data_IF_306757995898
#
_entry.id   IF_306757995898
#
_cell.length_a   1.000
_cell.length_b   1.000
_cell.length_c   1.000
_cell.angle_alpha   90.00
_cell.angle_beta   90.00
_cell.angle_gamma   90.00
#
_symmetry.space_group_name_H-M   'P 1'
#
loop_
_entity.id
_entity.type
_entity.pdbx_description
1 polymer ?
#
# COMPACT_ATOMS: atom_id res chain seq x y z
N UNK A 1 -26.67 -51.72 95.70
CA UNK A 1 -26.69 -51.59 94.07
C UNK A 1 -26.02 -50.19 94.73
N UNK A 2 -24.72 -50.04 93.93
CA UNK A 2 -24.23 -49.17 93.89
C UNK A 2 -24.91 -47.96 92.32
N UNK A 3 -25.57 -46.85 92.59
CA UNK A 3 -26.01 -45.81 91.58
C UNK A 3 -24.85 -45.17 90.72
N UNK A 4 -24.61 -45.79 89.79
CA UNK A 4 -23.69 -45.03 88.55
C UNK A 4 -24.31 -44.11 87.90
N UNK A 5 -23.53 -42.79 88.29
CA UNK A 5 -24.28 -41.69 87.66
C UNK A 5 -24.26 -41.40 86.38
N UNK A 6 -24.73 -41.27 85.51
CA UNK A 6 -25.01 -41.31 84.18
C UNK A 6 -24.73 -40.04 83.87
N UNK A 7 -23.61 -39.46 82.79
CA UNK A 7 -22.97 -38.43 82.22
C UNK A 7 -23.75 -38.31 80.60
N UNK A 8 -23.45 -36.89 79.67
CA UNK A 8 -24.13 -37.18 79.09
C UNK A 8 -22.32 -36.54 77.62
N UNK A 9 -22.42 -36.25 76.88
CA UNK A 9 -21.80 -36.10 75.83
C UNK A 9 -22.92 -35.42 74.53
N UNK A 10 -22.75 -34.07 74.42
CA UNK A 10 -23.56 -33.28 73.38
C UNK A 10 -22.29 -32.98 72.37
N UNK A 11 -22.80 -33.34 71.08
CA UNK A 11 -22.10 -33.01 69.96
C UNK A 11 -22.98 -31.58 69.58
N UNK A 12 -22.47 -30.07 69.60
CA UNK A 12 -22.34 -28.84 69.02
C UNK A 12 -21.51 -29.00 67.07
N UNK A 13 -22.53 -29.95 65.93
CA UNK A 13 -21.93 -29.59 64.70
C UNK A 13 -21.75 -28.36 64.59
N UNK A 14 -21.74 -27.63 65.01
CA UNK A 14 -21.56 -26.17 64.34
C UNK A 14 -21.80 -25.79 63.03
N UNK A 15 -23.38 -25.91 62.62
CA UNK A 15 -24.00 -26.06 61.27
C UNK A 15 -23.59 -27.73 60.28
N UNK A 16 -23.44 -28.72 61.00
CA UNK A 16 -23.02 -30.00 60.26
C UNK A 16 -24.37 -31.11 60.52
N UNK A 17 -24.43 -31.79 59.79
CA UNK A 17 -25.23 -33.50 60.35
C UNK A 17 -25.44 -33.51 61.66
N UNK A 18 -26.38 -33.44 62.41
CA UNK A 18 -26.99 -33.66 63.85
C UNK A 18 -26.25 -34.93 64.27
N UNK A 19 -25.68 -35.07 65.48
CA UNK A 19 -25.25 -35.88 66.16
C UNK A 19 -25.99 -36.52 67.03
N UNK A 20 -26.89 -37.49 67.45
CA UNK A 20 -27.21 -37.93 68.93
C UNK A 20 -26.12 -38.27 69.88
N UNK A 21 -26.85 -37.44 71.14
CA UNK A 21 -26.04 -37.36 72.10
C UNK A 21 -25.43 -38.61 72.96
N UNK A 22 -24.66 -38.96 73.53
CA UNK A 22 -24.18 -40.46 74.18
C UNK A 22 -24.49 -40.19 75.47
N UNK A 23 -25.16 -41.09 76.07
CA UNK A 23 -25.80 -41.08 77.77
C UNK A 23 -25.14 -42.12 78.77
N UNK A 24 -24.58 -42.47 79.47
CA UNK A 24 -23.76 -43.61 79.76
C UNK A 24 -23.75 -43.23 81.09
N UNK A 25 -23.39 -44.73 82.42
CA UNK A 25 -22.87 -44.91 83.45
C UNK A 25 -21.19 -44.18 83.06
N UNK A 26 -20.69 -43.30 84.36
CA UNK A 26 -19.47 -43.04 84.25
C UNK A 26 -18.75 -43.86 83.92
N UNK A 27 -17.13 -44.31 83.55
CA UNK A 27 -16.18 -44.94 83.26
C UNK A 27 -17.03 -46.41 82.25
N UNK A 28 -17.96 -46.09 81.89
CA UNK A 28 -18.07 -47.28 80.32
C UNK A 28 -17.29 -46.54 78.88
N UNK A 29 -16.75 -47.70 78.13
CA UNK A 29 -16.32 -47.11 76.86
C UNK A 29 -17.54 -46.92 76.05
N UNK A 30 -16.85 -45.62 75.51
CA UNK A 30 -18.53 -45.13 74.53
C UNK A 30 -17.01 -45.43 72.97
N UNK A 31 -18.41 -45.73 71.92
CA UNK A 31 -17.93 -45.62 70.97
C UNK A 31 -17.88 -44.38 69.98
N UNK A 32 -16.73 -43.74 69.57
CA UNK A 32 -16.71 -42.73 68.78
C UNK A 32 -18.62 -42.62 67.77
N UNK A 33 -18.95 -41.69 67.03
CA UNK A 33 -20.00 -41.38 66.24
C UNK A 33 -19.50 -41.40 64.31
N UNK A 34 -20.12 -41.28 63.91
CA UNK A 34 -19.74 -41.36 62.48
C UNK A 34 -19.39 -39.67 62.37
N UNK A 35 -18.35 -39.35 61.72
CA UNK A 35 -18.38 -37.88 61.13
C UNK A 35 -19.38 -37.46 60.62
N UNK A 36 -19.48 -35.82 61.18
CA UNK A 36 -20.86 -34.93 60.76
C UNK A 36 -20.37 -34.51 59.07
N UNK A 37 -21.51 -34.29 58.46
CA UNK A 37 -20.93 -33.42 57.39
C UNK A 37 -21.87 -32.34 57.28
N UNK A 38 -20.97 -31.29 56.63
CA UNK A 38 -21.35 -30.10 56.16
C UNK A 38 -20.80 -30.25 54.62
N UNK A 39 -21.99 -28.96 53.93
CA UNK A 39 -21.80 -29.03 52.70
C UNK A 39 -20.32 -27.79 52.53
N UNK A 40 -19.59 -27.82 51.39
CA UNK A 40 -18.47 -26.78 51.17
C UNK A 40 -17.54 -26.96 52.33
N UNK A 41 -17.65 -27.84 53.67
CA UNK A 41 -16.68 -28.30 54.75
C UNK A 41 -16.08 -29.46 54.86
N UNK A 42 -14.78 -29.89 55.60
CA UNK A 42 -14.67 -30.93 55.88
C UNK A 42 -14.33 -31.31 57.12
N UNK A 43 -15.07 -32.02 57.75
CA UNK A 43 -14.82 -31.97 59.01
C UNK A 43 -12.97 -32.45 59.35
N UNK A 44 -12.96 -31.71 60.80
CA UNK A 44 -11.57 -31.90 61.02
C UNK A 44 -11.58 -31.58 62.44
N UNK A 45 -12.30 -32.64 63.14
CA UNK A 45 -12.44 -33.02 64.31
C UNK A 45 -12.94 -32.22 65.02
N UNK A 46 -12.86 -32.35 66.28
CA UNK A 46 -13.80 -31.65 67.36
C UNK A 46 -12.73 -30.77 68.29
N UNK A 47 -13.44 -29.93 68.97
CA UNK A 47 -12.71 -28.65 69.94
C UNK A 47 -11.84 -29.65 70.94
N UNK A 48 -12.15 -30.33 71.52
CA UNK A 48 -11.68 -31.25 72.32
C UNK A 48 -11.35 -32.56 71.91
N UNK A 49 -10.36 -33.72 72.97
CA UNK A 49 -10.11 -34.89 72.42
C UNK A 49 -11.77 -36.10 72.75
N UNK A 50 -11.45 -36.83 72.02
CA UNK A 50 -13.05 -37.36 72.09
C UNK A 50 -12.35 -38.58 72.89
N UNK A 51 -13.58 -38.33 74.43
CA UNK A 51 -12.60 -40.04 75.39
C UNK A 51 -13.22 -40.91 75.05
N UNK A 52 -12.64 -42.14 75.20
CA UNK A 52 -12.64 -43.29 74.99
C UNK A 52 -13.27 -44.00 76.18
N UNK A 53 -13.89 -43.56 77.33
CA UNK A 53 -14.73 -43.59 78.43
C UNK A 53 -15.90 -42.75 78.57
N UNK A 54 -16.65 -42.88 79.27
CA UNK A 54 -17.61 -41.93 80.17
C UNK A 54 -16.95 -40.60 80.98
N UNK A 55 -16.19 -39.77 81.14
CA UNK A 55 -16.22 -38.79 81.86
C UNK A 55 -17.09 -38.21 83.21
N UNK A 56 -16.64 -38.29 84.43
CA UNK A 56 -16.92 -37.54 85.33
C UNK A 56 -18.37 -36.67 85.25
N UNK A 57 -18.61 -36.15 84.28
CA UNK A 57 -18.82 -34.39 83.85
C UNK A 57 -19.74 -35.05 82.36
N UNK A 58 -20.87 -33.97 82.19
CA UNK A 58 -21.09 -33.77 81.08
C UNK A 58 -20.47 -32.70 80.33
N UNK A 59 -20.23 -33.34 79.22
CA UNK A 59 -19.28 -32.33 78.29
C UNK A 59 -19.85 -32.12 76.77
N UNK A 60 -19.81 -30.90 76.13
CA UNK A 60 -20.04 -30.76 74.69
C UNK A 60 -18.57 -30.63 73.89
N UNK A 61 -18.39 -31.65 72.77
CA UNK A 61 -17.90 -31.87 71.86
C UNK A 61 -18.16 -30.54 70.50
N UNK A 62 -17.43 -29.56 70.11
CA UNK A 62 -17.68 -28.64 69.05
C UNK A 62 -17.01 -28.99 68.21
N UNK A 63 -17.76 -29.41 66.67
CA UNK A 63 -17.11 -29.54 65.73
C UNK A 63 -16.35 -28.34 64.83
N UNK A 64 -15.29 -28.59 64.18
CA UNK A 64 -13.94 -27.77 64.12
C UNK A 64 -13.88 -28.36 62.36
N UNK A 65 -14.19 -27.00 61.32
CA UNK A 65 -14.53 -27.45 60.04
C UNK A 65 -13.11 -26.62 59.07
N UNK A 66 -13.02 -27.66 58.18
CA UNK A 66 -11.85 -26.90 57.01
C UNK A 66 -12.61 -26.62 56.20
N UNK A 67 -12.75 -25.05 55.04
CA UNK A 67 -13.39 -24.95 54.31
C UNK A 67 -12.78 -25.54 52.80
N UNK A 68 -13.88 -25.54 51.95
CA UNK A 68 -12.61 -27.04 51.02
C UNK A 68 -13.42 -26.16 49.27
N UNK A 69 -14.58 -25.90 49.87
CA UNK A 69 -14.90 -24.55 48.69
C UNK A 69 -14.39 -23.81 48.03
N UNK A 70 -14.12 -23.63 46.45
CA UNK A 70 -13.53 -22.66 45.70
C UNK A 70 -14.58 -21.84 45.75
N UNK A 71 -13.74 -20.39 45.98
CA UNK A 71 -14.03 -19.09 45.51
C UNK A 71 -14.79 -18.64 44.23
N UNK A 72 -15.36 -18.61 44.15
CA UNK A 72 -16.23 -18.05 42.29
C UNK A 72 -16.09 -16.63 42.29
N UNK A 73 -16.02 -16.16 41.02
CA UNK A 73 -16.20 -14.69 40.80
C UNK A 73 -16.46 -14.62 39.16
N UNK A 74 -16.18 -13.54 38.64
CA UNK A 74 -16.31 -12.85 37.06
C UNK A 74 -15.08 -11.88 37.15
N UNK A 75 -15.37 -11.80 35.81
CA UNK A 75 -14.08 -10.73 35.61
C UNK A 75 -14.76 -9.93 34.24
N UNK A 76 -15.63 -8.47 34.89
CA UNK A 76 -16.41 -7.68 33.96
C UNK A 76 -15.60 -6.42 33.27
N UNK A 77 -15.53 -6.91 31.58
CA UNK A 77 -14.54 -5.53 31.42
C UNK A 77 -15.94 -4.23 30.32
N UNK A 78 -15.80 -3.37 31.00
CA UNK A 78 -16.83 -2.50 30.45
C UNK A 78 -17.78 -2.10 30.83
N UNK A 79 -18.64 -0.92 30.93
CA UNK A 79 -19.72 -0.94 31.58
C UNK A 79 -21.18 -1.25 31.14
N UNK A 80 -20.39 -1.43 29.82
CA UNK A 80 -22.11 -1.80 28.55
C UNK A 80 -22.21 -2.77 28.28
N UNK A 81 -22.71 -3.87 28.90
CA UNK A 81 -23.13 -5.21 28.87
C UNK A 81 -23.81 -5.64 27.41
N UNK A 82 -24.31 -4.23 26.59
CA UNK A 82 -24.83 -4.05 25.30
C UNK A 82 -23.81 -4.41 24.49
N UNK A 83 -22.74 -3.42 24.39
CA UNK A 83 -21.29 -3.41 23.55
C UNK A 83 -20.36 -4.73 23.25
N UNK A 84 -20.73 -5.60 25.06
CA UNK A 84 -20.33 -7.08 24.72
C UNK A 84 -21.04 -8.00 24.32
N UNK A 85 -22.11 -7.82 24.62
CA UNK A 85 -23.44 -8.84 23.27
C UNK A 85 -22.78 -8.49 22.10
N UNK A 86 -23.21 -7.56 21.40
CA UNK A 86 -22.72 -7.20 19.87
C UNK A 86 -21.58 -7.51 19.55
N UNK A 87 -20.10 -7.33 20.58
CA UNK A 87 -19.03 -7.88 20.24
C UNK A 87 -18.82 -9.09 19.95
N UNK A 88 -19.36 -10.03 20.63
CA UNK A 88 -19.13 -11.19 21.05
C UNK A 88 -20.34 -11.92 19.37
N UNK A 89 -21.25 -11.38 18.78
CA UNK A 89 -21.52 -11.66 17.45
C UNK A 89 -20.84 -11.27 16.29
N UNK A 90 -19.18 -10.58 16.39
CA UNK A 90 -18.68 -10.25 15.61
C UNK A 90 -17.30 -10.21 15.65
N UNK A 91 -17.10 -11.86 15.92
CA UNK A 91 -15.69 -12.10 16.45
C UNK A 91 -14.65 -11.73 17.03
N UNK A 92 -14.71 -10.93 18.13
CA UNK A 92 -14.06 -10.12 19.10
C UNK A 92 -14.70 -9.14 19.74
N UNK A 93 -13.23 -9.11 20.65
CA UNK A 93 -13.80 -7.77 21.65
C UNK A 93 -13.09 -6.54 21.18
N UNK A 94 -13.29 -5.81 20.39
CA UNK A 94 -12.71 -4.84 20.37
C UNK A 94 -13.40 -3.53 20.75
N UNK A 95 -12.80 -2.48 21.32
CA UNK A 95 -12.64 -0.92 22.30
C UNK A 95 -12.46 -0.17 21.41
N UNK A 96 -12.42 1.21 21.08
CA UNK A 96 -11.90 2.11 20.66
C UNK A 96 -11.26 2.87 21.82
N UNK A 97 -12.47 2.85 22.95
CA UNK A 97 -11.52 3.58 24.04
C UNK A 97 -11.15 2.25 25.57
N UNK A 98 -10.64 2.86 26.63
CA UNK A 98 -10.09 2.71 27.61
C UNK A 98 -11.00 1.87 28.15
N UNK A 99 -10.86 0.65 28.73
CA UNK A 99 -12.14 -0.06 29.05
C UNK A 99 -11.53 -0.17 30.98
N UNK A 100 -12.78 0.30 31.52
CA UNK A 100 -12.62 -0.40 33.35
C UNK A 100 -12.81 -1.84 33.14
N UNK A 101 -11.97 -2.25 34.05
CA UNK A 101 -12.29 -3.94 34.61
C UNK A 101 -12.82 -3.83 36.22
N UNK A 102 -14.04 -4.63 36.32
CA UNK A 102 -14.46 -4.82 37.96
C UNK A 102 -14.38 -6.53 37.90
N UNK A 103 -13.68 -7.30 39.09
CA UNK A 103 -13.60 -8.36 39.84
C UNK A 103 -14.47 -8.63 40.75
N UNK A 104 -15.51 -9.12 40.71
CA UNK A 104 -16.82 -9.89 41.60
C UNK A 104 -16.19 -11.26 42.07
N UNK A 105 -16.07 -11.34 43.51
CA UNK A 105 -15.63 -12.83 43.82
C UNK A 105 -16.57 -12.80 45.03
N UNK A 106 -16.92 -14.30 45.49
CA UNK A 106 -18.12 -14.56 46.65
C UNK A 106 -17.06 -16.38 46.90
N UNK A 107 -17.18 -16.01 48.42
CA UNK A 107 -17.26 -17.95 48.72
C UNK A 107 -18.15 -18.31 49.79
N UNK A 108 -18.52 -18.90 50.26
CA UNK A 108 -19.00 -19.53 51.30
C UNK A 108 -18.62 -19.02 52.95
N UNK A 109 -17.05 -18.98 52.88
CA UNK A 109 -16.52 -18.11 53.89
C UNK A 109 -16.51 -16.90 54.34
N UNK A 110 -16.66 -16.26 53.65
CA UNK A 110 -17.21 -14.73 53.01
C UNK A 110 -15.97 -13.78 52.77
N UNK A 111 -15.15 -14.21 53.01
CA UNK A 111 -13.80 -13.24 52.52
C UNK A 111 -12.96 -14.36 51.41
N UNK A 112 -13.05 -13.18 50.36
CA UNK A 112 -12.34 -13.77 49.03
C UNK A 112 -10.85 -12.57 49.24
N UNK A 113 -9.54 -12.98 48.95
CA UNK A 113 -8.53 -12.16 48.55
C UNK A 113 -8.55 -12.46 46.53
N UNK A 114 -8.72 -11.08 46.42
CA UNK A 114 -8.71 -10.56 45.09
C UNK A 114 -7.20 -10.14 44.16
N UNK A 115 -6.66 -11.15 43.30
CA UNK A 115 -5.79 -10.94 42.69
C UNK A 115 -5.98 -10.49 41.06
N UNK A 116 -4.82 -9.73 40.46
CA UNK A 116 -4.83 -9.61 39.06
C UNK A 116 -4.21 -9.90 38.32
N UNK A 117 -4.16 -10.10 37.11
CA UNK A 117 -2.85 -10.31 36.10
C UNK A 117 -3.28 -9.54 34.76
N UNK A 118 -2.38 -8.62 33.84
CA UNK A 118 -2.79 -8.46 32.24
C UNK A 118 -1.86 -9.05 31.53
N UNK A 119 -2.13 -9.61 30.49
CA UNK A 119 -1.39 -10.33 29.28
C UNK A 119 -1.97 -10.10 28.09
N UNK A 120 -0.98 -10.43 27.65
CA UNK A 120 -1.62 -10.31 25.70
C UNK A 120 -1.43 -11.60 25.00
N UNK A 121 -0.82 -12.91 26.17
CA UNK A 121 -0.66 -14.15 25.86
C UNK A 121 -1.78 -15.16 26.84
N UNK A 122 -2.46 -16.35 26.32
CA UNK A 122 -2.86 -17.01 27.00
C UNK A 122 -1.82 -18.04 27.85
N UNK A 123 -1.99 -18.30 29.72
CA UNK A 123 -1.35 -18.85 30.29
C UNK A 123 -1.87 -19.86 30.38
N UNK A 124 -0.86 -20.96 30.95
CA UNK A 124 -1.02 -22.27 31.27
C UNK A 124 -1.08 -22.21 32.48
N UNK A 125 -2.31 -22.81 33.46
CA UNK A 125 -2.81 -23.60 34.78
C UNK A 125 -1.04 -23.66 35.41
N UNK A 126 0.16 -23.87 34.59
CA UNK A 126 1.14 -23.85 35.82
C UNK A 126 2.02 -22.76 36.35
N UNK A 127 1.21 -21.97 34.66
CA UNK A 127 2.38 -20.50 34.41
C UNK A 127 1.18 -19.64 35.65
N UNK A 128 0.25 -19.68 35.80
CA UNK A 128 -0.74 -19.34 36.48
C UNK A 128 -0.54 -19.10 37.80
N UNK A 129 0.35 -20.22 38.29
CA UNK A 129 0.69 -20.59 39.72
C UNK A 129 2.10 -20.18 40.33
N UNK A 130 2.58 -19.80 39.11
CA UNK A 130 3.96 -19.28 39.49
C UNK A 130 4.06 -17.90 39.05
N UNK A 131 3.08 -16.91 38.86
CA UNK A 131 3.20 -15.89 38.07
C UNK A 131 3.24 -14.36 38.98
N UNK A 132 3.48 -13.44 39.53
CA UNK A 132 2.80 -12.14 40.03
C UNK A 132 2.25 -11.38 39.86
N UNK A 133 0.87 -11.51 40.84
CA UNK A 133 -0.29 -11.06 40.80
C UNK A 133 -0.19 -9.99 41.40
N UNK A 134 -0.99 -8.52 40.84
CA UNK A 134 -1.40 -7.27 41.63
C UNK A 134 -2.57 -7.59 42.68
N UNK A 135 -2.61 -7.07 43.99
CA UNK A 135 -3.78 -7.18 44.80
C UNK A 135 -5.08 -6.14 43.60
N UNK A 136 -5.91 -6.66 44.01
CA UNK A 136 -7.28 -5.86 43.40
C UNK A 136 -8.18 -5.60 44.68
N UNK A 137 -8.07 -3.91 44.84
CA UNK A 137 -8.83 -3.29 45.87
C UNK A 137 -9.76 -2.37 45.14
N UNK A 138 -10.08 -2.09 43.86
CA UNK A 138 -10.89 -1.43 43.15
C UNK A 138 -10.67 -1.42 41.69
N UNK A 139 -11.72 -0.74 40.89
CA UNK A 139 -11.40 -1.60 39.45
C UNK A 139 -10.65 -0.45 38.77
N UNK A 140 -9.88 -1.38 37.87
CA UNK A 140 -8.40 -0.50 37.18
C UNK A 140 -9.09 -0.30 35.69
N UNK A 141 -8.35 0.54 35.29
CA UNK A 141 -8.17 0.46 33.80
C UNK A 141 -7.37 -0.08 32.59
N UNK A 142 -7.73 -0.62 31.50
CA UNK A 142 -6.96 -0.93 30.54
C UNK A 142 -6.90 0.01 29.46
N UNK A 143 -5.48 0.63 29.21
CA UNK A 143 -5.65 1.86 27.98
C UNK A 143 -5.38 1.50 26.53
N UNK A 144 -5.67 1.75 25.67
CA UNK A 144 -5.96 1.33 24.08
C UNK A 144 -4.69 1.19 23.66
N UNK A 145 -4.97 0.45 22.41
CA UNK A 145 -3.50 -0.03 21.27
C UNK A 145 -2.78 -1.31 22.40
N UNK A 146 -3.12 -2.85 21.97
CA UNK A 146 -3.07 -3.53 22.99
C UNK A 146 -4.49 -4.43 22.48
N UNK A 147 -3.85 -5.94 22.85
CA UNK A 147 -4.15 -7.11 22.64
C UNK A 147 -4.01 -7.30 24.53
N UNK A 148 -5.51 -7.83 25.40
CA UNK A 148 -5.18 -8.08 26.56
C UNK A 148 -6.38 -9.51 26.63
N UNK A 149 -5.50 -10.11 27.64
CA UNK A 149 -6.54 -10.78 28.55
C UNK A 149 -6.31 -11.19 29.92
N UNK A 150 -7.41 -10.79 31.23
CA UNK A 150 -7.19 -10.67 32.04
C UNK A 150 -7.60 -11.66 32.91
N UNK A 151 -6.36 -12.26 33.71
CA UNK A 151 -6.70 -13.15 34.61
C UNK A 151 -6.92 -13.36 36.25
N UNK A 152 -7.52 -13.21 36.81
CA UNK A 152 -7.94 -13.39 38.33
C UNK A 152 -7.75 -14.26 39.45
N UNK A 153 -6.91 -14.15 40.50
CA UNK A 153 -6.58 -15.42 40.99
C UNK A 153 -7.37 -14.98 42.59
N UNK A 154 -8.43 -15.80 42.63
CA UNK A 154 -9.18 -15.65 43.58
C UNK A 154 -8.77 -16.68 45.17
N UNK A 155 -8.73 -15.71 46.17
CA UNK A 155 -8.32 -16.93 47.57
C UNK A 155 -9.19 -16.89 48.32
N UNK A 156 -9.32 -17.99 49.22
CA UNK A 156 -10.41 -17.91 50.43
C UNK A 156 -9.55 -17.57 51.68
N UNK A 157 -10.02 -17.88 53.21
CA UNK A 157 -9.05 -17.66 54.07
C UNK A 157 -8.69 -19.30 54.01
N UNK A 158 -8.75 -20.78 54.06
CA UNK A 158 -8.87 -21.40 53.95
C UNK A 158 -7.38 -21.78 52.83
N UNK A 159 -7.36 -20.92 51.73
CA UNK A 159 -6.59 -21.27 50.97
C UNK A 159 -6.70 -21.74 49.64
N UNK A 160 -8.18 -22.07 49.46
CA UNK A 160 -8.72 -22.92 48.39
C UNK A 160 -8.42 -21.36 47.04
N UNK A 161 -7.99 -21.71 45.93
CA UNK A 161 -7.95 -21.12 44.85
C UNK A 161 -8.79 -21.34 43.68
N UNK A 162 -9.07 -20.31 42.98
CA UNK A 162 -10.12 -19.97 41.49
C UNK A 162 -8.97 -19.37 41.04
N UNK A 163 -8.88 -19.80 39.87
CA UNK A 163 -8.27 -18.80 38.45
C UNK A 163 -9.33 -18.40 37.17
N UNK A 164 -9.78 -17.05 37.72
CA UNK A 164 -10.72 -16.90 36.66
C UNK A 164 -9.95 -16.60 35.17
N UNK A 165 -10.55 -15.98 33.88
CA UNK A 165 -10.02 -15.74 32.65
C UNK A 165 -10.64 -15.04 31.63
N UNK A 166 -10.85 -13.58 32.12
CA UNK A 166 -11.50 -12.74 30.76
C UNK A 166 -11.30 -13.56 29.02
N UNK A 167 -12.05 -13.40 28.46
CA UNK A 167 -12.34 -13.22 26.67
C UNK A 167 -10.95 -12.74 26.22
N UNK A 168 -10.23 -12.79 25.24
CA UNK A 168 -9.60 -11.50 24.73
C UNK A 168 -10.03 -10.30 24.25
N UNK A 169 -9.38 -9.22 24.65
CA UNK A 169 -10.04 -7.99 24.02
C UNK A 169 -8.80 -7.45 22.91
N UNK A 170 -9.38 -6.82 22.39
CA UNK A 170 -8.49 -5.54 21.46
C UNK A 170 -8.50 -4.00 21.63
N UNK A 171 -7.92 -3.11 22.54
CA UNK A 171 -8.49 -1.64 22.45
C UNK A 171 -7.46 -1.30 21.41
N UNK A 172 -8.46 -0.12 20.36
CA UNK A 172 -7.82 0.19 19.95
C UNK A 172 -8.04 1.29 18.70
N UNK A 173 -7.59 2.56 18.72
CA UNK A 173 -7.66 3.74 18.63
C UNK A 173 -7.18 4.62 17.73
N UNK A 174 -6.50 3.94 17.36
CA UNK A 174 -5.99 4.55 15.97
C UNK A 174 -6.72 4.22 14.43
N UNK A 175 -6.54 5.49 13.98
CA UNK A 175 -7.17 5.40 12.12
C UNK A 175 -6.64 4.78 11.47
N UNK A 176 -7.43 3.81 10.91
CA UNK A 176 -6.69 3.52 9.47
C UNK A 176 -6.16 4.51 8.57
N UNK A 177 -5.11 4.14 7.36
CA UNK A 177 -4.54 5.06 6.72
C UNK A 177 -4.83 4.75 5.36
N UNK A 178 -5.36 5.80 4.86
CA UNK A 178 -5.44 5.60 3.37
C UNK A 178 -4.16 6.14 2.23
N UNK A 179 -3.38 4.95 1.09
CA UNK A 179 -2.25 5.48 0.99
C UNK A 179 -2.63 5.35 -0.43
N UNK A 180 -1.95 5.50 -2.01
CA UNK A 180 -1.97 5.99 -3.12
C UNK A 180 -2.50 7.01 -3.52
N UNK A 181 -3.23 7.81 -3.08
CA UNK A 181 -4.05 8.28 -3.71
C UNK A 181 -3.81 10.11 -2.48
N UNK A 182 -4.32 10.96 -2.97
CA UNK A 182 -4.27 12.43 -2.25
C UNK A 182 -6.10 12.72 -1.93
N UNK A 183 -6.55 13.52 -0.81
CA UNK A 183 -8.03 13.94 -0.62
C UNK A 183 -7.59 14.96 -1.88
N UNK A 184 -8.91 15.28 -2.64
CA UNK A 184 -9.30 16.34 -3.61
C UNK A 184 -8.24 16.63 -4.59
N UNK A 185 -7.82 15.74 -5.12
CA UNK A 185 -6.80 15.26 -6.07
C UNK A 185 -7.71 14.35 -7.17
N UNK A 186 -7.64 15.28 -8.31
CA UNK A 186 -7.81 14.76 -10.00
C UNK A 186 -7.02 13.93 -10.50
N UNK A 187 -7.54 12.24 -11.10
CA UNK A 187 -6.25 11.68 -11.35
C UNK A 187 -6.96 11.23 -13.19
N UNK A 188 -6.49 10.85 -13.89
CA UNK A 188 -6.70 10.67 -15.40
C UNK A 188 -6.80 9.31 -15.82
N UNK A 189 -6.73 8.18 -14.97
CA UNK A 189 -6.40 6.73 -14.79
C UNK A 189 -6.59 6.44 -13.49
N UNK A 190 -7.30 5.08 -13.41
CA UNK A 190 -7.25 4.05 -12.23
C UNK A 190 -6.13 4.43 -11.32
N UNK A 191 -6.19 4.06 -10.36
CA UNK A 191 -5.23 4.42 -8.93
C UNK A 191 -5.52 3.44 -8.34
N UNK A 192 -4.35 2.93 -7.88
CA UNK A 192 -4.13 1.78 -6.99
C UNK A 192 -4.35 2.56 -5.15
N UNK A 193 -5.01 2.16 -4.40
CA UNK A 193 -5.15 2.81 -3.02
C UNK A 193 -4.90 1.73 -2.22
N UNK A 194 -4.16 1.65 -1.23
CA UNK A 194 -3.48 0.94 -0.09
C UNK A 194 -4.28 1.28 1.45
N UNK A 195 -4.30 0.40 2.40
CA UNK A 195 -5.08 0.32 3.37
C UNK A 195 -3.67 0.17 4.64
N UNK A 196 -3.69 1.09 5.06
CA UNK A 196 -2.43 0.25 6.34
C UNK A 196 -3.82 0.33 7.49
N UNK A 197 -4.28 -1.38 8.03
CA UNK A 197 -4.49 -1.16 9.13
C UNK A 197 -4.57 -3.04 9.17
N UNK A 198 -4.72 -3.90 10.55
CA UNK A 198 -4.78 -4.42 10.70
C UNK A 198 -6.10 -5.37 10.92
N UNK A 199 -6.83 -4.70 11.40
CA UNK A 199 -8.20 -4.87 12.07
C UNK A 199 -9.34 -4.23 11.07
N UNK A 200 -9.33 -4.34 9.58
CA UNK A 200 -9.92 -3.91 9.04
C UNK A 200 -11.53 -4.73 9.35
N UNK A 201 -12.41 -3.94 9.47
CA UNK A 201 -14.09 -4.02 9.20
C UNK A 201 -14.36 -3.89 7.66
N UNK A 202 -14.60 -2.68 7.15
CA UNK A 202 -15.14 -2.68 5.69
C UNK A 202 -14.35 -1.31 5.17
N UNK A 203 -14.08 -1.21 4.17
CA UNK A 203 -13.69 -0.84 2.67
C UNK A 203 -15.01 -0.15 1.78
N UNK A 204 -15.27 0.88 2.10
CA UNK A 204 -16.49 1.46 0.70
C UNK A 204 -16.16 2.65 -0.12
N UNK A 205 -16.35 2.12 -1.30
CA UNK A 205 -16.22 3.46 -2.53
C UNK A 205 -18.00 3.81 -2.66
N UNK A 206 -18.22 5.09 -2.35
CA UNK A 206 -19.56 5.58 -2.44
C UNK A 206 -20.53 4.98 -1.70
N UNK A 207 -20.24 4.34 -0.47
CA UNK A 207 -21.22 3.76 0.13
C UNK A 207 -21.10 2.22 -0.45
N UNK A 208 -20.71 1.87 -1.29
CA UNK A 208 -20.78 0.12 -2.32
C UNK A 208 -18.83 -0.61 -1.12
N UNK A 209 -19.11 -1.69 -0.91
CA UNK A 209 -17.95 -2.36 -0.10
C UNK A 209 -17.27 -2.65 -1.31
N UNK A 210 -16.09 -2.60 -0.96
CA UNK A 210 -14.62 -2.99 -2.09
C UNK A 210 -13.96 -3.74 -1.51
N UNK A 211 -13.47 -5.18 -2.34
CA UNK A 211 -12.86 -6.27 -1.43
C UNK A 211 -10.95 -5.28 -1.77
N UNK A 212 -10.63 -6.21 -0.57
CA UNK A 212 -9.60 -5.73 -0.67
C UNK A 212 -8.56 -6.73 -1.31
N UNK A 213 -7.32 -6.53 -1.59
CA UNK A 213 -6.73 -7.79 -2.46
C UNK A 213 -5.73 -8.26 -1.52
N UNK A 214 -4.18 -9.59 -2.17
CA UNK A 214 -3.58 -10.13 -1.01
C UNK A 214 -2.70 -9.11 -0.40
N UNK A 215 -2.49 -7.72 -0.81
CA UNK A 215 -1.78 -6.52 -0.57
C UNK A 215 -1.92 -5.45 0.19
N UNK A 216 -3.42 -6.01 0.47
CA UNK A 216 -4.40 -4.99 1.66
C UNK A 216 -4.67 -3.58 0.59
N UNK A 217 -4.66 -3.48 -0.66
CA UNK A 217 -5.60 -2.31 -1.32
C UNK A 217 -6.11 -3.01 -2.38
N UNK A 218 -6.86 -1.85 -3.75
CA UNK A 218 -7.92 -2.23 -4.93
C UNK A 218 -7.22 -0.91 -5.34
N UNK A 219 -7.38 -1.64 -6.37
CA UNK A 219 -8.27 -0.14 -7.68
C UNK A 219 -9.21 0.18 -8.05
N UNK A 220 -8.89 2.03 -7.74
CA UNK A 220 -9.76 2.66 -7.57
C UNK A 220 -10.23 3.27 -9.43
N UNK A 221 -10.92 2.52 -10.13
CA UNK A 221 -11.28 2.75 -11.53
C UNK A 221 -12.28 3.92 -11.59
N UNK A 222 -12.31 4.81 -12.66
CA UNK A 222 -12.57 6.24 -13.23
C UNK A 222 -14.43 5.97 -13.25
N UNK A 223 -14.81 6.84 -12.22
CA UNK A 223 -16.04 6.66 -11.95
C UNK A 223 -16.61 8.62 -12.44
N UNK A 224 -17.66 8.40 -12.77
CA UNK A 224 -18.13 10.38 -12.91
C UNK A 224 -18.38 10.56 -11.47
N UNK A 225 -17.71 11.97 -11.21
CA UNK A 225 -18.11 12.97 -9.99
C UNK A 225 -16.95 12.28 -9.15
N UNK A 226 -16.98 13.01 -7.54
CA UNK A 226 -15.95 12.58 -6.69
C UNK A 226 -16.20 11.36 -6.27
N UNK A 227 -15.49 10.39 -5.72
CA UNK A 227 -15.30 9.44 -5.50
C UNK A 227 -14.93 9.77 -3.31
N UNK A 228 -15.62 9.14 -2.75
CA UNK A 228 -15.56 9.04 -1.55
C UNK A 228 -15.45 7.53 -1.05
N UNK A 229 -14.03 7.61 -0.26
CA UNK A 229 -13.77 6.08 0.28
C UNK A 229 -13.89 6.18 1.65
N UNK A 230 -14.11 5.08 2.11
CA UNK A 230 -14.36 5.12 3.55
C UNK A 230 -13.24 3.86 4.10
N UNK A 231 -12.87 4.09 5.18
CA UNK A 231 -12.48 2.68 6.08
C UNK A 231 -12.75 2.42 7.70
N UNK A 232 -13.20 1.32 7.73
CA UNK A 232 -13.39 1.33 9.10
C UNK A 232 -12.85 0.38 9.52
N UNK A 233 -12.54 0.71 10.88
CA UNK A 233 -12.08 -0.96 11.58
C UNK A 233 -13.26 -1.61 12.66
N UNK A 234 -12.19 -2.93 12.78
CA UNK A 234 -13.09 -3.11 13.52
C UNK A 234 -13.49 -2.88 15.41
N UNK A 235 -12.76 -1.77 15.91
CA UNK A 235 -13.00 -0.94 16.99
C UNK A 235 -13.93 0.11 16.37
N UNK A 236 -14.39 0.70 15.52
CA UNK A 236 -15.02 1.57 14.68
C UNK A 236 -14.13 3.17 14.98
N UNK A 237 -12.61 2.72 14.64
CA UNK A 237 -12.06 4.18 14.07
C UNK A 237 -12.25 3.86 12.26
N UNK A 238 -12.15 5.45 12.36
CA UNK A 238 -12.60 5.79 10.62
C UNK A 238 -11.60 6.52 10.14
N UNK A 239 -11.23 6.09 8.82
CA UNK A 239 -10.40 7.43 7.68
C UNK A 239 -11.32 7.48 6.38
N UNK A 240 -11.43 8.87 6.10
CA UNK A 240 -12.01 9.01 4.58
C UNK A 240 -11.16 9.80 4.07
N UNK A 241 -11.44 9.60 2.21
CA UNK A 241 -10.54 10.01 1.50
C UNK A 241 -11.63 10.38 0.57
N UNK A 242 -11.87 12.00 -0.59
CA UNK A 242 -12.63 12.38 -1.78
C UNK A 242 -11.15 12.47 -2.72
N UNK A 243 -11.54 11.71 -4.03
CA UNK A 243 -10.73 12.07 -4.95
C UNK A 243 -11.74 11.67 -6.45
N UNK A 244 -10.89 12.23 -7.81
CA UNK A 244 -11.75 12.41 -8.45
C UNK A 244 -10.90 11.72 -9.36
N UNK A 245 -11.43 10.41 -10.51
CA UNK A 245 -10.85 9.57 -11.07
C UNK A 245 -11.55 9.44 -12.49
N UNK A 246 -10.81 10.64 -13.62
CA UNK A 246 -11.45 10.77 -14.82
C UNK A 246 -10.82 9.44 -15.93
N UNK A 247 -12.23 9.25 -17.12
CA UNK A 247 -11.68 7.83 -18.07
C UNK A 247 -10.91 9.02 -19.15
N UNK A 248 -9.59 8.76 -18.59
CA UNK A 248 -9.00 9.51 -19.87
C UNK A 248 -8.24 10.70 -19.55
N UNK A 249 -7.54 11.47 -20.38
CA UNK A 249 -6.89 12.71 -20.46
C UNK A 249 -7.77 13.96 -21.08
N UNK A 250 -8.21 14.94 -21.04
CA UNK A 250 -8.58 16.27 -21.90
C UNK A 250 -7.40 16.62 -22.05
N UNK A 251 -6.63 17.09 -23.38
CA UNK A 251 -5.26 17.38 -23.61
C UNK A 251 -5.83 18.64 -24.75
N UNK A 252 -4.82 19.69 -23.74
CA UNK A 252 -4.78 20.87 -24.42
C UNK A 252 -4.17 20.99 -25.69
N UNK A 253 -3.07 22.35 -26.16
CA UNK A 253 -2.69 22.53 -27.37
C UNK A 253 -1.65 21.72 -28.14
N UNK A 254 -1.35 21.42 -28.92
CA UNK A 254 0.36 21.12 -28.95
C UNK A 254 1.08 22.28 -28.85
N UNK A 255 2.33 21.86 -28.07
CA UNK A 255 3.41 22.72 -27.65
C UNK A 255 4.69 22.37 -28.65
N UNK A 256 5.58 22.86 -29.99
CA UNK A 256 6.43 22.44 -29.95
C UNK A 256 7.36 22.30 -28.87
N UNK A 257 8.14 21.07 -28.67
CA UNK A 257 9.76 20.88 -28.04
C UNK A 257 10.94 21.75 -28.89
N UNK A 258 11.24 21.96 -30.01
CA UNK A 258 12.26 22.64 -30.79
C UNK A 258 12.88 21.29 -31.12
N UNK A 259 12.55 20.19 -31.10
CA UNK A 259 13.68 19.13 -31.29
C UNK A 259 13.46 17.97 -32.49
N UNK A 260 11.94 18.62 -32.71
CA UNK A 260 11.58 17.87 -33.80
C UNK A 260 9.85 17.46 -33.33
N UNK A 261 10.05 17.53 -32.03
CA UNK A 261 8.67 16.90 -31.60
C UNK A 261 7.90 17.92 -30.90
N UNK A 262 6.26 17.32 -31.03
CA UNK A 262 5.58 18.06 -29.98
C UNK A 262 4.68 17.39 -29.08
N UNK A 263 4.64 18.39 -27.84
CA UNK A 263 4.18 17.81 -26.80
C UNK A 263 2.68 18.53 -26.67
N UNK A 264 1.67 17.65 -25.99
CA UNK A 264 0.54 18.19 -25.76
C UNK A 264 0.02 18.20 -23.81
N UNK A 265 -0.24 18.57 -23.06
CA UNK A 265 -0.63 18.31 -21.63
C UNK A 265 -2.25 18.32 -21.55
N UNK A 266 -2.11 17.29 -20.42
CA UNK A 266 -3.80 16.97 -20.23
C UNK A 266 -4.08 18.82 -19.22
N UNK A 267 -5.36 19.11 -19.72
CA UNK A 267 -5.69 20.56 -18.99
C UNK A 267 -6.58 20.11 -17.62
N UNK A 268 -6.52 18.87 -17.13
CA UNK A 268 -7.18 18.49 -16.14
C UNK A 268 -6.60 18.53 -14.99
N UNK A 269 -7.21 19.43 -13.69
CA UNK A 269 -6.17 20.00 -13.18
C UNK A 269 -6.11 18.98 -11.60
N UNK A 270 -4.96 19.06 -11.63
CA UNK A 270 -3.57 18.06 -10.81
C UNK A 270 -3.48 16.34 -11.84
N UNK A 271 -3.98 16.66 -13.02
CA UNK A 271 -3.07 15.01 -13.74
C UNK A 271 -1.96 16.01 -14.58
N UNK A 272 -1.04 15.01 -14.22
CA UNK A 272 -0.05 15.22 -15.05
C UNK A 272 0.52 14.38 -16.45
N UNK A 273 -0.64 14.03 -16.84
CA UNK A 273 -0.48 13.32 -18.03
C UNK A 273 -0.13 14.59 -19.34
N UNK A 274 0.71 13.70 -20.03
CA UNK A 274 1.06 14.27 -21.56
C UNK A 274 1.09 13.68 -22.45
N UNK A 275 0.94 13.79 -23.76
CA UNK A 275 1.16 12.97 -25.03
C UNK A 275 2.29 13.61 -25.86
N UNK A 276 3.18 13.15 -26.29
CA UNK A 276 4.65 13.36 -27.21
C UNK A 276 4.29 12.71 -28.78
N UNK A 277 4.56 13.37 -29.67
CA UNK A 277 4.17 13.05 -31.16
C UNK A 277 5.74 13.51 -31.96
N UNK A 278 5.74 12.63 -32.79
CA UNK A 278 7.31 13.63 -33.87
C UNK A 278 6.10 14.48 -34.67
N UNK A 279 6.95 15.87 -35.08
CA UNK A 279 6.86 16.81 -36.26
C UNK A 279 5.97 16.06 -37.31
N UNK A 280 5.18 16.85 -38.27
CA UNK A 280 4.89 16.15 -39.54
C UNK A 280 3.88 17.11 -40.04
N UNK A 281 4.38 16.63 -41.45
CA UNK A 281 3.88 17.45 -42.20
C UNK A 281 4.46 18.54 -42.72
N UNK A 282 3.93 19.57 -43.86
CA UNK A 282 4.68 21.06 -44.80
C UNK A 282 5.70 20.15 -45.63
N UNK A 283 6.70 21.09 -46.01
CA UNK A 283 7.69 20.65 -46.98
C UNK A 283 8.51 21.36 -46.97
N UNK A 284 10.27 21.13 -46.23
CA UNK A 284 10.73 21.85 -46.39
C UNK A 284 11.36 22.51 -47.92
N UNK A 285 12.21 23.64 -48.00
CA UNK A 285 12.55 24.11 -49.49
C UNK A 285 14.23 24.25 -49.13
N UNK A 286 14.29 24.55 -49.88
CA UNK A 286 16.37 24.41 -50.05
C UNK A 286 16.71 25.65 -48.93
N UNK A 287 16.27 26.80 -48.82
CA UNK A 287 16.20 27.55 -47.28
C UNK A 287 15.79 27.45 -46.22
N UNK A 288 14.03 26.67 -45.92
CA UNK A 288 13.47 26.94 -45.01
C UNK A 288 12.99 25.39 -44.07
N UNK A 289 13.43 25.30 -43.21
CA UNK A 289 12.86 24.00 -42.62
C UNK A 289 10.96 23.74 -42.70
N UNK A 290 11.07 22.42 -43.34
CA UNK A 290 9.09 21.82 -42.78
C UNK A 290 8.20 22.92 -42.12
N UNK A 291 7.43 22.84 -41.85
CA UNK A 291 6.51 23.86 -40.74
C UNK A 291 5.78 22.44 -40.51
N UNK A 292 5.44 22.03 -39.05
CA UNK A 292 4.57 20.87 -38.43
C UNK A 292 3.42 21.59 -38.73
N UNK A 293 2.54 20.56 -39.20
CA UNK A 293 0.89 20.87 -39.43
C UNK A 293 0.17 21.12 -38.36
N UNK A 294 0.61 20.90 -37.41
CA UNK A 294 -0.04 20.48 -36.02
C UNK A 294 0.08 21.42 -35.08
N UNK A 295 1.75 21.50 -35.20
CA UNK A 295 1.90 22.63 -33.80
C UNK A 295 2.58 24.54 -34.49
N UNK A 296 2.65 24.38 -36.09
CA UNK A 296 2.81 25.34 -36.43
C UNK A 296 4.41 25.90 -36.28
N UNK A 297 5.18 25.20 -36.31
CA UNK A 297 6.49 25.53 -35.67
C UNK A 297 7.72 24.40 -37.18
N UNK A 298 8.73 25.21 -37.44
CA UNK A 298 9.96 24.74 -37.97
C UNK A 298 10.07 23.70 -37.31
N UNK A 299 10.28 22.49 -38.60
CA UNK A 299 11.60 21.08 -37.94
C UNK A 299 12.06 20.62 -38.95
N UNK A 300 13.10 19.53 -38.09
CA UNK A 300 13.55 18.76 -39.57
C UNK A 300 14.68 19.81 -40.22
N UNK A 301 15.61 19.55 -41.28
CA UNK A 301 16.57 19.99 -41.70
C UNK A 301 15.74 20.66 -43.61
N UNK A 302 16.29 22.13 -43.72
CA UNK A 302 15.94 22.48 -45.36
C UNK A 302 16.34 21.14 -46.21
N UNK A 303 15.37 20.71 -47.07
CA UNK A 303 15.39 20.15 -48.15
C UNK A 303 16.39 20.70 -49.68
N UNK A 304 17.56 20.59 -50.05
CA UNK A 304 18.76 20.93 -50.73
C UNK A 304 18.04 21.05 -52.18
N UNK A 305 16.90 20.35 -52.69
CA UNK A 305 16.57 19.60 -53.70
C UNK A 305 15.09 20.44 -53.67
N UNK A 306 14.36 20.64 -52.98
CA UNK A 306 13.06 21.37 -53.22
C UNK A 306 13.16 23.16 -53.25
N UNK A 307 13.39 23.30 -54.89
CA UNK A 307 13.60 24.77 -55.02
C UNK A 307 12.52 25.58 -55.32
N UNK A 308 11.77 26.23 -54.73
CA UNK A 308 10.58 27.05 -54.62
C UNK A 308 10.60 28.62 -56.21
N UNK A 309 12.07 28.58 -56.29
CA UNK A 309 12.13 30.06 -57.39
C UNK A 309 12.89 29.56 -57.95
N UNK A 310 12.95 28.97 -58.73
CA UNK A 310 13.68 28.28 -60.18
C UNK A 310 13.49 28.76 -61.42
N UNK A 311 14.56 29.95 -61.83
CA UNK A 311 14.43 30.51 -62.62
C UNK A 311 14.97 29.85 -64.09
N UNK A 312 14.62 29.73 -65.07
CA UNK A 312 15.19 29.04 -66.58
C UNK A 312 15.50 30.56 -67.12
N UNK A 313 17.18 30.21 -67.31
CA UNK A 313 18.14 31.58 -67.94
C UNK A 313 18.50 30.44 -69.46
N UNK A 314 17.56 31.28 -70.69
CA UNK A 314 18.06 30.60 -71.78
C UNK A 314 19.50 30.63 -72.12
N UNK A 315 20.36 29.98 -72.96
CA UNK A 315 21.40 29.99 -73.46
C UNK A 315 21.44 30.98 -74.23
N UNK A 316 22.78 31.89 -74.18
CA UNK A 316 22.76 33.13 -74.94
C UNK A 316 24.12 32.86 -75.39
N UNK A 317 24.20 33.16 -77.09
CA UNK A 317 25.57 33.06 -77.71
C UNK A 317 25.93 33.92 -77.22
N UNK A 318 27.88 33.79 -76.51
CA UNK A 318 28.84 34.41 -77.04
C UNK A 318 28.94 35.43 -78.60
N UNK A 319 29.44 36.72 -78.14
CA UNK A 319 29.55 37.63 -79.57
C UNK A 319 30.93 38.16 -79.25
N UNK A 320 31.74 38.96 -80.27
CA UNK A 320 33.23 39.20 -80.23
C UNK A 320 33.10 40.86 -79.52
N UNK A 321 32.35 40.78 -78.66
CA UNK A 321 32.32 41.84 -77.94
C UNK A 321 31.49 41.54 -76.40
N UNK A 322 30.86 40.85 -76.71
CA UNK A 322 30.10 40.58 -75.30
C UNK A 322 30.17 38.99 -75.04
N UNK A 323 30.14 38.14 -73.97
CA UNK A 323 30.29 37.59 -73.24
C UNK A 323 28.78 36.52 -73.33
N UNK A 324 28.57 35.43 -73.52
CA UNK A 324 27.54 34.62 -73.61
C UNK A 324 27.17 33.97 -72.09
N UNK A 325 25.76 32.86 -72.35
CA UNK A 325 26.34 32.08 -71.41
C UNK A 325 25.32 30.89 -71.98
N UNK A 326 25.59 29.59 -71.15
CA UNK A 326 25.08 28.19 -70.96
C UNK A 326 23.27 27.77 -70.65
N UNK A 327 22.11 27.57 -71.43
CA UNK A 327 21.33 27.02 -70.63
C UNK A 327 21.52 27.25 -68.90
N UNK A 328 20.93 27.65 -68.20
CA UNK A 328 20.89 27.11 -66.56
C UNK A 328 19.96 27.53 -65.89
N UNK A 329 19.38 27.10 -64.73
CA UNK A 329 18.63 27.46 -63.49
C UNK A 329 19.20 28.09 -62.55
N UNK A 330 18.62 28.78 -61.95
CA UNK A 330 19.16 29.56 -60.97
C UNK A 330 17.97 30.13 -60.02
N UNK A 331 18.36 29.65 -58.54
CA UNK A 331 17.42 29.74 -57.24
C UNK A 331 17.59 30.86 -56.60
N UNK A 332 16.73 31.54 -56.56
CA UNK A 332 16.97 33.31 -56.00
C UNK A 332 17.20 32.75 -54.92
N UNK A 333 16.26 31.83 -53.78
CA UNK A 333 15.94 31.21 -52.62
C UNK A 333 17.42 31.07 -52.12
N UNK A 334 18.46 29.70 -52.48
CA UNK A 334 19.57 29.51 -52.27
C UNK A 334 20.68 29.95 -52.55
N UNK A 335 20.38 31.03 -53.57
CA UNK A 335 21.33 31.33 -54.66
C UNK A 335 22.31 30.70 -55.09
N UNK A 336 22.15 29.56 -55.75
CA UNK A 336 22.68 28.86 -56.66
C UNK A 336 22.26 28.28 -58.35
N UNK A 337 22.67 27.66 -58.75
CA UNK A 337 23.32 27.93 -60.09
C UNK A 337 23.15 26.27 -60.56
N UNK A 338 22.00 25.75 -61.36
CA UNK A 338 21.79 24.31 -61.91
C UNK A 338 22.02 24.24 -63.48
N UNK A 339 22.59 23.17 -63.86
CA UNK A 339 22.61 23.01 -65.27
C UNK A 339 20.89 22.12 -65.79
N UNK A 340 20.11 21.67 -64.95
CA UNK A 340 19.05 20.96 -64.87
C UNK A 340 18.14 21.87 -64.62
N UNK A 341 16.43 21.39 -65.04
CA UNK A 341 15.29 22.09 -64.60
C UNK A 341 14.76 21.66 -63.25
N UNK A 342 15.33 20.59 -62.89
CA UNK A 342 14.98 20.08 -61.51
C UNK A 342 15.77 20.24 -60.54
N UNK A 343 17.00 21.11 -60.57
CA UNK A 343 18.02 21.66 -59.53
C UNK A 343 18.22 20.54 -58.97
N UNK A 344 18.72 19.64 -59.29
CA UNK A 344 19.77 18.52 -58.83
C UNK A 344 21.78 19.01 -58.94
N UNK A 345 21.92 19.29 -60.42
CA UNK A 345 23.02 19.11 -60.64
C UNK A 345 23.68 21.21 -60.59
N UNK A 346 24.27 20.96 -58.82
CA UNK A 346 24.38 22.45 -59.05
C UNK A 346 25.89 22.73 -59.74
N UNK A 347 26.01 23.92 -59.99
CA UNK A 347 27.53 24.19 -61.31
C UNK A 347 27.45 25.55 -60.58
N UNK A 348 28.97 25.96 -60.76
CA UNK A 348 29.07 27.17 -60.34
C UNK A 348 28.49 28.35 -61.10
N UNK A 349 29.03 29.67 -60.74
CA UNK A 349 28.17 31.06 -61.37
C UNK A 349 29.13 30.80 -62.55
N UNK A 350 30.33 30.73 -62.81
CA UNK A 350 31.43 31.03 -63.85
C UNK A 350 31.39 30.04 -65.35
N UNK A 351 30.69 28.59 -64.60
CA UNK A 351 30.67 27.60 -65.58
C UNK A 351 29.53 28.49 -66.68
N UNK A 352 28.18 28.91 -65.51
CA UNK A 352 27.34 29.47 -66.52
C UNK A 352 27.52 30.51 -67.60
N UNK A 353 28.69 30.94 -68.09
CA UNK A 353 29.34 32.14 -68.68
C UNK A 353 29.84 31.63 -69.51
N UNK A 354 30.03 31.72 -71.00
CA UNK A 354 30.70 31.47 -72.21
C UNK A 354 31.48 32.54 -72.25
N UNK A 355 32.80 32.31 -72.58
CA UNK A 355 33.93 33.51 -73.09
C UNK A 355 33.79 34.27 -74.32
N UNK A 356 33.33 35.12 -74.17
CA UNK A 356 34.15 35.93 -75.87
C UNK A 356 34.94 35.44 -77.25
N UNK A 357 33.90 35.48 -78.20
CA UNK A 357 34.38 34.73 -79.56
C UNK A 357 35.74 35.56 -79.81
N UNK A 358 36.89 35.06 -80.32
CA UNK A 358 37.82 35.41 -80.44
C UNK A 358 37.98 36.75 -81.77
N UNK A 359 38.74 37.67 -81.49
CA UNK A 359 38.74 38.52 -82.05
C UNK A 359 39.34 38.15 -83.86
N UNK A 360 38.88 38.46 -85.27
CA UNK A 360 39.48 38.23 -86.06
C UNK A 360 40.97 38.45 -86.00
N UNK A 361 41.95 37.60 -86.55
CA UNK A 361 43.20 37.67 -86.15
C UNK A 361 44.01 38.77 -87.40
N UNK A 362 44.28 39.60 -86.97
CA UNK A 362 44.65 40.68 -87.68
C UNK A 362 45.76 39.36 -88.87
N UNK A 363 45.43 39.88 -90.38
CA UNK A 363 46.19 39.43 -91.39
C UNK A 363 47.40 39.31 -91.38
N UNK A 364 48.07 37.97 -91.54
CA UNK A 364 49.27 38.17 -91.26
C UNK A 364 49.84 38.45 -92.84
N UNK A 365 51.01 39.33 -92.67
CA UNK A 365 51.92 39.74 -94.09
C UNK A 365 52.26 38.19 -95.15
N UNK A 366 52.29 38.05 -95.94
CA UNK A 366 53.00 37.28 -96.44
C UNK A 366 54.28 36.85 -96.37
N UNK A 367 54.81 35.55 -96.01
CA UNK A 367 55.61 34.93 -95.83
C UNK A 367 56.01 33.81 -95.25
N UNK A 368 56.01 32.38 -95.87
CA UNK A 368 56.82 31.23 -95.83
C UNK A 368 55.78 30.18 -95.60
N UNK A 369 55.48 29.20 -96.00
CA UNK A 369 55.51 27.93 -95.75
C UNK A 369 56.09 27.04 -94.91
N UNK A 370 55.20 26.79 -94.04
CA UNK A 370 56.08 25.17 -92.99
C UNK A 370 55.08 25.00 -91.49
N UNK A 371 54.03 24.49 -91.17
CA UNK A 371 53.73 23.81 -90.27
C UNK A 371 51.75 23.39 -90.63
N UNK A 372 51.61 22.43 -91.26
CA UNK A 372 50.08 22.33 -91.13
C UNK A 372 50.54 20.60 -90.68
N UNK A 373 50.75 20.48 -89.64
CA UNK A 373 50.76 19.12 -89.13
C UNK A 373 50.94 19.39 -87.05
N UNK A 374 50.02 20.11 -86.57
CA UNK A 374 49.83 20.28 -85.44
C UNK A 374 48.03 20.95 -85.02
N UNK A 375 47.01 20.95 -86.17
CA UNK A 375 45.51 21.30 -85.47
C UNK A 375 44.66 19.87 -85.44
N UNK A 376 45.27 18.72 -85.50
CA UNK A 376 44.18 17.04 -85.22
C UNK A 376 44.64 16.18 -84.26
N UNK A 377 44.61 17.04 -83.03
CA UNK A 377 44.74 16.07 -82.23
C UNK A 377 43.65 16.60 -80.98
N UNK A 378 43.10 17.48 -81.32
CA UNK A 378 41.84 18.24 -79.74
C UNK A 378 40.35 17.77 -80.39
N UNK A 379 40.01 16.71 -80.80
CA UNK A 379 38.78 16.53 -81.10
C UNK A 379 38.12 14.73 -81.21
N UNK A 380 38.69 14.40 -79.84
CA UNK A 380 38.20 13.33 -79.57
C UNK A 380 38.29 12.87 -77.87
N UNK A 381 37.84 13.82 -76.59
CA UNK A 381 37.63 13.02 -75.32
C UNK A 381 36.06 13.40 -75.09
N UNK A 382 35.05 12.93 -75.76
CA UNK A 382 34.05 12.96 -74.90
C UNK A 382 33.24 11.64 -75.43
N UNK A 383 33.42 10.63 -74.69
CA UNK A 383 32.70 9.29 -74.55
C UNK A 383 33.26 8.53 -73.52
N UNK A 384 31.92 8.07 -72.61
CA UNK A 384 32.04 7.26 -72.29
C UNK A 384 33.27 6.08 -70.79
N UNK A 385 32.41 6.61 -69.71
CA UNK A 385 32.52 5.12 -69.06
C UNK A 385 31.36 5.17 -68.12
N UNK A 386 30.43 3.88 -69.05
CA UNK A 386 29.78 3.02 -68.42
C UNK A 386 30.26 2.36 -66.86
N UNK A 387 28.89 2.46 -66.17
CA UNK A 387 28.96 1.30 -65.27
C UNK A 387 30.13 0.42 -64.27
N UNK A 388 29.84 -0.12 -63.59
CA UNK A 388 30.69 -1.14 -62.64
C UNK A 388 29.83 -0.87 -61.22
N UNK A 389 28.53 -1.47 -60.74
CA UNK A 389 27.77 -2.04 -59.65
C UNK A 389 28.92 -2.85 -58.80
N UNK A 390 28.93 -2.64 -57.64
CA UNK A 390 29.70 -3.58 -56.66
C UNK A 390 28.85 -4.18 -55.54
N UNK A 391 27.75 -4.68 -55.40
CA UNK A 391 26.96 -5.37 -54.33
C UNK A 391 27.96 -5.91 -53.14
N UNK A 392 27.64 -5.63 -51.73
CA UNK A 392 28.11 -6.52 -51.01
C UNK A 392 27.66 -6.14 -49.72
N UNK A 393 26.26 -7.17 -49.26
CA UNK A 393 26.38 -8.11 -48.23
C UNK A 393 26.45 -8.07 -46.57
N UNK A 394 25.46 -8.31 -46.38
CA UNK A 394 24.95 -8.85 -44.72
C UNK A 394 26.65 -8.77 -44.06
N UNK A 395 26.08 -9.00 -42.66
CA UNK A 395 25.73 -9.89 -41.60
C UNK A 395 25.01 -9.34 -39.72
N UNK A 396 24.06 -9.94 -40.30
CA UNK A 396 23.19 -10.21 -38.73
C UNK A 396 24.08 -10.64 -37.50
N UNK A 397 24.33 -10.25 -36.42
CA UNK A 397 24.15 -11.34 -35.22
C UNK A 397 23.42 -10.27 -34.20
N UNK A 398 22.17 -10.28 -33.64
CA UNK A 398 22.13 -11.57 -32.45
C UNK A 398 23.03 -11.68 -31.21
N UNK A 399 21.86 -11.29 -29.43
CA UNK A 399 21.63 -11.61 -28.61
C UNK A 399 22.41 -10.88 -27.84
N UNK A 400 21.67 -10.41 -26.55
CA UNK A 400 20.88 -11.00 -25.98
C UNK A 400 20.11 -10.40 -25.06
#
# INVERSE_FOLDING_TARGET
MWNTNKYTITFDTAGGSEIASITQNYCTAITAPADPTREGYQFNGWDKTFPTTMPAENITLKAKWKDIEKPTGEIIIGTNKWHSFLNKLTLGLFFKDTQEVTINASDNSGTVFVSYLVTNRDLSETELGSLVYRAYDEPFLIEPNGEYIVYAMLVDESMNITYLRSDRITLDNIRPVIGGIETGKTYCEAQTVTIDEKYIDTVTVNGTKVTLDENGGFTLSPADGEQKIVVTDKAGNSAEMTVTVNDGHTYGEWVSNGDGTHTRQCTVDGCNGFETKECSGGKATCTEKAVCEVCGKAYGEPDPKNHTDLKHIDAKAATKTAEGNIEYWYCGGCDKYYSDKDGINEIKKADTVTAKLPGDPKSPRTGNASDLALWISLLFVSGGVTGVTAALRKKKKHKV
#
